data_IF_655626856743
#
_entry.id   IF_655626856743
#
_cell.length_a   1.000
_cell.length_b   1.000
_cell.length_c   1.000
_cell.angle_alpha   90.00
_cell.angle_beta   90.00
_cell.angle_gamma   90.00
#
_symmetry.space_group_name_H-M   'P 1'
#
loop_
_entity.id
_entity.type
_entity.pdbx_description
1 polymer ?
#
# COMPACT_ATOMS: atom_id res chain seq x y z
N UNK A 1 -6.83 18.40 -31.89
CA UNK A 1 -7.21 18.47 -30.10
C UNK A 1 -6.94 19.07 -29.57
N UNK A 2 -8.49 19.82 -28.91
CA UNK A 2 -7.99 20.96 -28.41
C UNK A 2 -7.77 20.68 -26.70
N UNK A 3 -6.81 22.24 -26.54
CA UNK A 3 -6.00 22.29 -25.24
C UNK A 3 -6.78 21.81 -23.92
N UNK A 4 -8.31 22.65 -24.02
CA UNK A 4 -9.08 21.82 -22.95
C UNK A 4 -9.42 20.03 -22.84
N UNK A 5 -9.33 19.79 -23.68
CA UNK A 5 -9.62 18.03 -24.16
C UNK A 5 -8.47 17.35 -23.30
N UNK A 6 -7.27 18.27 -23.80
CA UNK A 6 -5.77 17.51 -22.99
C UNK A 6 -6.03 18.15 -20.99
N UNK A 7 -6.69 19.05 -20.67
CA UNK A 7 -6.54 19.83 -19.46
C UNK A 7 -7.73 18.52 -19.01
N UNK A 8 -9.08 17.99 -19.61
CA UNK A 8 -9.46 17.32 -18.74
C UNK A 8 -9.11 15.83 -18.80
N UNK A 9 -8.64 15.46 -20.15
CA UNK A 9 -8.39 14.08 -19.67
C UNK A 9 -7.06 14.01 -18.24
N UNK A 10 -6.36 14.80 -17.81
CA UNK A 10 -5.67 15.46 -16.81
C UNK A 10 -6.15 15.31 -15.67
N UNK A 11 -7.53 15.39 -15.70
CA UNK A 11 -8.17 15.54 -14.14
C UNK A 11 -8.46 13.99 -14.35
N UNK A 12 -8.11 13.20 -13.56
CA UNK A 12 -8.99 12.14 -13.24
C UNK A 12 -10.21 12.38 -12.31
N UNK A 13 -10.92 12.83 -12.76
CA UNK A 13 -12.47 13.09 -12.17
C UNK A 13 -13.13 12.16 -11.11
N UNK A 14 -13.22 11.13 -11.59
CA UNK A 14 -13.41 9.58 -10.58
C UNK A 14 -12.31 9.62 -9.87
N UNK A 15 -11.17 9.67 -9.77
CA UNK A 15 -10.30 9.89 -8.66
C UNK A 15 -10.65 10.84 -7.85
N UNK A 16 -10.62 12.19 -8.25
CA UNK A 16 -10.78 13.56 -7.43
C UNK A 16 -12.13 13.24 -6.55
N UNK A 17 -13.31 12.33 -7.49
CA UNK A 17 -14.39 11.80 -6.36
C UNK A 17 -14.26 10.95 -5.51
N UNK A 18 -13.46 10.25 -5.69
CA UNK A 18 -13.16 9.24 -4.51
C UNK A 18 -12.99 9.68 -3.54
N UNK A 19 -11.35 10.73 -3.88
CA UNK A 19 -10.73 11.27 -2.65
C UNK A 19 -11.67 12.18 -2.16
N UNK A 20 -13.01 12.57 -2.45
CA UNK A 20 -13.65 13.49 -1.78
C UNK A 20 -14.97 12.80 -0.75
N UNK A 21 -14.94 11.83 -1.04
CA UNK A 21 -15.96 10.65 -0.33
C UNK A 21 -16.78 11.38 0.30
N UNK A 22 -17.82 11.91 1.05
CA UNK A 22 -18.09 12.10 2.52
C UNK A 22 -19.12 11.67 2.85
N UNK A 23 -19.70 11.41 3.82
CA UNK A 23 -21.24 10.39 4.21
C UNK A 23 -20.79 10.63 5.80
N UNK A 24 -22.45 9.79 6.10
CA UNK A 24 -22.57 9.80 7.68
C UNK A 24 -21.61 8.46 7.89
N UNK A 25 -22.21 7.61 9.14
CA UNK A 25 -21.01 6.22 9.55
C UNK A 25 -22.08 5.21 9.08
N UNK A 26 -23.19 5.48 9.38
CA UNK A 26 -24.35 4.96 8.36
C UNK A 26 -24.18 4.41 6.77
N UNK A 27 -23.76 5.36 5.99
CA UNK A 27 -22.85 5.18 4.84
C UNK A 27 -21.95 4.46 4.39
N UNK A 28 -21.08 4.68 5.41
CA UNK A 28 -19.64 3.85 5.27
C UNK A 28 -19.88 2.52 6.08
N UNK A 29 -20.77 2.33 6.95
CA UNK A 29 -21.29 0.60 7.28
C UNK A 29 -21.65 -0.06 5.91
N UNK A 30 -22.55 0.90 5.33
CA UNK A 30 -23.37 0.35 4.06
C UNK A 30 -21.94 -0.03 2.75
N UNK A 31 -21.21 1.21 2.74
CA UNK A 31 -19.74 0.52 1.79
C UNK A 31 -18.86 -0.61 2.28
N UNK A 32 -18.92 -0.27 3.82
CA UNK A 32 -18.46 -1.69 4.31
C UNK A 32 -18.94 -3.15 4.00
N UNK A 33 -20.13 -2.91 4.28
CA UNK A 33 -20.76 -4.38 3.67
C UNK A 33 -20.70 -4.64 2.19
N UNK A 34 -20.37 -3.96 1.09
CA UNK A 34 -20.19 -4.12 -0.44
C UNK A 34 -19.08 -4.23 -0.49
N UNK A 35 -18.03 -3.93 0.47
CA UNK A 35 -16.94 -4.32 0.12
C UNK A 35 -15.74 -3.91 1.66
N UNK A 36 -15.31 -5.31 2.03
CA UNK A 36 -14.85 -4.76 3.61
C UNK A 36 -13.47 -4.51 3.31
N UNK A 37 -12.79 -4.60 1.87
CA UNK A 37 -11.42 -4.11 1.91
C UNK A 37 -10.79 -2.99 3.48
N UNK A 38 -11.42 -1.95 3.38
CA UNK A 38 -10.98 -1.06 3.81
C UNK A 38 -10.87 -1.43 5.74
N UNK A 39 -11.70 -2.31 6.36
CA UNK A 39 -11.42 -3.32 7.42
C UNK A 39 -9.74 -4.10 7.58
N UNK A 40 -9.69 -4.26 6.53
CA UNK A 40 -8.06 -4.58 6.45
C UNK A 40 -6.86 -4.28 7.79
N UNK A 41 -5.97 -4.79 8.32
CA UNK A 41 -5.13 -4.59 9.14
C UNK A 41 -3.84 -3.86 8.64
N UNK A 42 -2.78 -3.32 9.48
CA UNK A 42 -1.78 -2.14 8.23
C UNK A 42 -1.23 -3.44 7.71
N UNK A 43 -1.00 -4.63 8.76
CA UNK A 43 -0.05 -5.99 7.85
C UNK A 43 -1.28 -6.51 6.28
N UNK A 44 -2.17 -6.73 6.40
CA UNK A 44 -3.20 -6.86 5.06
C UNK A 44 -2.90 -6.08 4.17
N UNK A 45 -3.00 -5.39 4.52
CA UNK A 45 -2.65 -3.81 3.59
C UNK A 45 -1.65 -3.58 3.12
N UNK A 46 -0.14 -3.74 3.49
CA UNK A 46 0.98 -3.58 2.93
C UNK A 46 0.83 -4.68 2.36
N UNK A 47 0.98 -6.19 2.83
CA UNK A 47 1.09 -7.52 2.00
C UNK A 47 0.14 -7.23 0.74
N UNK A 48 -0.91 -7.29 0.93
CA UNK A 48 -1.54 -6.74 -0.71
C UNK A 48 -1.47 -5.85 -1.62
N UNK A 49 -0.97 -5.41 -1.51
CA UNK A 49 -0.35 -4.24 -2.11
C UNK A 49 1.35 -4.32 -2.62
N UNK A 50 1.74 -5.17 -1.92
CA UNK A 50 3.30 -5.87 -2.44
C UNK A 50 3.06 -6.83 -3.52
N UNK A 51 2.02 -7.65 -3.48
CA UNK A 51 1.27 -8.64 -4.59
C UNK A 51 0.71 -8.29 -5.41
N UNK A 52 -0.23 -7.10 -5.25
CA UNK A 52 -0.90 -6.35 -6.51
C UNK A 52 0.28 -5.87 -7.43
N UNK A 53 1.47 -5.57 -7.70
CA UNK A 53 2.18 -5.35 -8.58
C UNK A 53 2.73 -6.82 -9.18
N UNK A 54 2.59 -8.01 -8.75
CA UNK A 54 2.76 -9.61 -9.47
C UNK A 54 4.14 -10.28 -8.64
N UNK A 55 4.29 -11.36 -8.56
CA UNK A 55 5.17 -12.24 -8.36
C UNK A 55 5.91 -13.08 -9.40
N UNK A 56 6.64 -12.77 -9.81
CA UNK A 56 7.33 -14.45 -10.32
C UNK A 56 8.12 -15.32 -9.39
N UNK A 57 7.69 -16.31 -10.10
CA UNK A 57 8.65 -17.68 -9.90
C UNK A 57 9.94 -18.42 -10.60
N UNK A 58 10.80 -18.35 -10.28
CA UNK A 58 12.20 -18.63 -11.29
C UNK A 58 12.79 -19.13 -9.88
N UNK A 59 13.75 -20.43 -10.80
CA UNK A 59 14.54 -21.61 -9.98
C UNK A 59 16.04 -20.74 -10.65
N UNK A 60 16.93 -20.57 -9.32
CA UNK A 60 18.46 -20.63 -8.99
C UNK A 60 19.59 -21.50 -8.33
N UNK A 61 20.42 -21.90 -8.75
CA UNK A 61 21.58 -23.29 -8.08
C UNK A 61 20.24 -23.97 -7.85
N UNK A 62 18.56 -24.45 -8.40
CA UNK A 62 18.02 -25.46 -7.75
C UNK A 62 16.92 -24.85 -6.87
N UNK A 63 17.52 -23.70 -6.11
CA UNK A 63 16.45 -23.28 -5.13
C UNK A 63 15.22 -22.21 -5.98
N UNK A 64 13.88 -22.37 -5.26
CA UNK A 64 12.91 -22.13 -6.23
C UNK A 64 12.66 -20.26 -5.31
N UNK A 65 12.76 -19.11 -6.00
CA UNK A 65 12.76 -18.15 -5.63
C UNK A 65 11.44 -17.46 -5.90
N UNK A 66 11.19 -16.60 -4.87
CA UNK A 66 9.91 -15.24 -5.71
C UNK A 66 10.82 -13.82 -5.82
N UNK A 67 10.22 -13.53 -7.00
CA UNK A 67 10.58 -12.34 -7.22
C UNK A 67 9.43 -10.90 -7.32
N UNK A 68 9.37 -10.14 -6.30
CA UNK A 68 8.25 -9.35 -6.39
C UNK A 68 8.28 -8.03 -7.04
N UNK A 69 7.36 -7.96 -8.23
CA UNK A 69 7.98 -6.80 -8.86
C UNK A 69 7.97 -5.35 -8.09
N UNK A 70 7.36 -5.48 -7.15
CA UNK A 70 7.16 -3.94 -6.21
C UNK A 70 8.25 -3.76 -5.87
N UNK A 71 9.80 -4.32 -5.51
CA UNK A 71 10.76 -4.04 -5.49
C UNK A 71 12.01 -3.77 -6.58
N UNK A 72 10.83 -3.58 -7.59
CA UNK A 72 12.06 -3.52 -8.77
C UNK A 72 11.42 -1.62 -9.00
N UNK A 73 10.52 -1.34 -7.90
CA UNK A 73 10.37 0.26 -8.19
C UNK A 73 9.80 1.26 -9.40
N UNK A 74 8.34 0.49 -9.29
CA UNK A 74 7.65 0.72 -10.32
C UNK A 74 6.87 2.14 -10.38
N UNK A 75 7.57 3.03 -9.49
CA UNK A 75 7.06 4.68 -9.03
C UNK A 75 8.01 5.78 -9.89
N UNK A 76 9.14 5.33 -9.91
CA UNK A 76 10.20 6.27 -10.04
C UNK A 76 11.17 5.35 -11.49
N UNK A 77 10.50 4.33 -11.85
CA UNK A 77 11.46 3.78 -13.02
C UNK A 77 12.49 3.21 -12.95
N UNK A 78 12.17 2.27 -11.25
CA UNK A 78 13.77 1.60 -10.99
C UNK A 78 15.10 2.19 -10.55
N UNK A 79 14.81 3.56 -9.81
CA UNK A 79 16.04 4.35 -9.08
C UNK A 79 15.96 3.93 -7.91
N UNK A 80 14.71 3.30 -7.01
CA UNK A 80 15.31 2.64 -5.85
C UNK A 80 15.02 1.19 -5.74
N UNK A 81 15.27 0.49 -7.12
CA UNK A 81 15.15 -0.78 -7.23
C UNK A 81 16.16 -2.02 -6.60
N UNK A 82 15.55 -2.70 -6.14
CA UNK A 82 16.24 -3.89 -5.34
C UNK A 82 16.94 -5.13 -6.05
N UNK A 83 17.69 -5.63 -6.12
CA UNK A 83 18.47 -6.35 -6.83
C UNK A 83 19.23 -7.55 -6.16
N UNK A 84 18.87 -8.71 -6.26
CA UNK A 84 19.98 -9.94 -5.23
C UNK A 84 19.82 -9.88 -4.21
N UNK A 85 18.07 -9.35 -3.48
CA UNK A 85 17.76 -9.68 -2.38
C UNK A 85 16.31 -10.37 -2.27
N UNK A 86 16.10 -11.31 -3.11
CA UNK A 86 14.92 -12.16 -3.15
C UNK A 86 14.88 -13.20 -2.44
N UNK A 87 15.51 -13.81 -1.54
CA UNK A 87 15.59 -13.99 -0.86
C UNK A 87 15.39 -13.71 0.63
N UNK A 88 15.89 -12.57 0.77
CA UNK A 88 15.46 -11.94 2.29
C UNK A 88 14.06 -11.14 2.04
N UNK A 89 14.20 -10.94 0.92
CA UNK A 89 12.52 -10.02 0.12
C UNK A 89 11.39 -10.74 0.93
N UNK A 90 11.77 -12.44 0.18
CA UNK A 90 10.68 -13.35 0.72
C UNK A 90 10.34 -13.69 1.86
N UNK A 91 11.59 -13.49 3.28
CA UNK A 91 11.35 -13.48 4.01
C UNK A 91 10.77 -12.49 5.02
N UNK A 92 10.81 -11.28 4.45
CA UNK A 92 10.12 -9.88 4.99
C UNK A 92 8.47 -10.40 4.68
N UNK A 93 8.50 -10.64 3.55
CA UNK A 93 7.03 -10.64 2.94
C UNK A 93 6.17 -12.09 3.40
N UNK A 94 6.81 -13.03 4.12
CA UNK A 94 6.31 -13.92 4.67
C UNK A 94 6.02 -13.54 6.00
N UNK A 95 6.97 -12.79 6.48
CA UNK A 95 6.65 -12.39 8.07
C UNK A 95 4.96 -11.22 7.71
N UNK A 96 4.99 -10.14 7.35
CA UNK A 96 3.86 -9.37 6.96
C UNK A 96 2.95 -10.56 6.52
N UNK A 97 2.65 -11.58 5.70
CA UNK A 97 1.58 -12.86 5.44
C UNK A 97 1.60 -13.03 7.03
N UNK A 98 2.40 -13.63 7.79
CA UNK A 98 1.72 -14.23 8.60
C UNK A 98 1.34 -13.20 9.44
N UNK A 99 1.58 -11.86 9.91
CA UNK A 99 1.38 -10.81 10.86
C UNK A 99 -0.30 -10.52 10.08
N UNK A 100 -0.70 -10.50 8.94
CA UNK A 100 -1.99 -10.28 8.31
C UNK A 100 -2.95 -11.80 8.28
N UNK A 101 -2.75 -12.88 8.93
CA UNK A 101 -3.10 -13.59 9.37
C UNK A 101 -3.05 -14.04 10.95
N UNK A 102 -2.54 -12.40 11.55
CA UNK A 102 -2.60 -13.10 12.75
C UNK A 102 -1.60 -13.60 14.01
N UNK A 103 -0.65 -14.61 13.10
CA UNK A 103 -0.18 -15.27 14.18
C UNK A 103 1.12 -15.28 14.66
N UNK A 104 0.74 -13.82 15.39
CA UNK A 104 1.75 -13.34 16.76
C UNK A 104 2.80 -12.37 15.86
N UNK A 105 3.36 -12.19 14.47
CA UNK A 105 4.49 -10.86 14.13
C UNK A 105 3.33 -9.69 14.38
N UNK A 106 2.49 -9.51 14.26
CA UNK A 106 1.51 -8.30 14.35
C UNK A 106 1.42 -7.47 15.43
N UNK A 107 2.40 -8.52 16.92
CA UNK A 107 2.54 -8.01 17.52
C UNK A 107 3.91 -7.33 18.25
N UNK A 108 4.57 -7.44 17.60
CA UNK A 108 6.09 -7.89 17.54
C UNK A 108 6.60 -6.53 16.36
N UNK A 109 8.11 -5.48 16.78
CA UNK A 109 8.73 -5.04 16.17
C UNK A 109 9.73 -5.53 14.90
N UNK A 110 9.22 -5.25 14.08
CA UNK A 110 10.12 -5.68 12.90
C UNK A 110 11.36 -5.09 12.61
N UNK A 111 12.81 -5.37 12.99
CA UNK A 111 13.74 -5.22 12.26
C UNK A 111 14.54 -5.51 11.47
N UNK A 112 14.68 -4.65 10.24
CA UNK A 112 15.73 -4.78 8.99
C UNK A 112 17.03 -4.86 9.64
N UNK A 113 17.76 -5.42 9.91
CA UNK A 113 19.54 -5.72 10.15
C UNK A 113 19.89 -6.06 8.68
N UNK A 114 21.15 -5.77 8.96
CA UNK A 114 22.55 -6.46 8.25
C UNK A 114 23.38 -5.37 7.71
N UNK A 115 24.57 -5.75 6.86
CA UNK A 115 25.72 -4.74 6.42
C UNK A 115 25.21 -3.52 6.16
N UNK A 116 26.39 -2.88 6.03
CA UNK A 116 26.25 -1.52 5.29
C UNK A 116 25.85 -1.57 3.94
N UNK A 117 25.04 -0.82 3.03
CA UNK A 117 24.59 -1.20 1.76
C UNK A 117 23.76 -2.11 1.34
N UNK A 118 22.77 -3.10 2.72
CA UNK A 118 22.13 -3.85 2.36
C UNK A 118 20.66 -3.29 1.88
N UNK A 119 19.94 -2.32 1.18
CA UNK A 119 18.86 -2.11 1.06
C UNK A 119 18.25 -1.50 1.88
N UNK A 120 18.54 -1.40 3.31
CA UNK A 120 17.36 -1.57 4.38
C UNK A 120 16.66 -0.05 4.42
N UNK A 121 17.54 1.44 4.20
CA UNK A 121 16.19 2.59 3.92
C UNK A 121 15.67 2.12 3.17
N UNK A 122 16.38 1.56 1.68
CA UNK A 122 15.39 1.03 0.44
C UNK A 122 14.12 0.85 0.42
N UNK A 123 14.30 -0.46 0.79
CA UNK A 123 13.02 -1.04 0.98
C UNK A 123 11.76 -0.44 2.17
N UNK A 124 12.40 0.43 3.45
CA UNK A 124 11.48 1.28 4.10
C UNK A 124 11.31 2.48 3.14
N UNK A 125 11.45 3.21 2.22
CA UNK A 125 11.39 3.98 1.50
C UNK A 125 10.42 3.56 0.21
N UNK A 126 10.86 2.78 -0.01
CA UNK A 126 9.90 1.71 -1.40
C UNK A 126 8.22 1.39 -0.11
N UNK A 127 8.18 1.14 0.43
CA UNK A 127 7.22 0.75 1.16
C UNK A 127 6.13 1.62 1.61
N UNK A 128 6.87 3.22 1.96
CA UNK A 128 5.84 4.56 1.96
C UNK A 128 5.70 4.84 0.65
N UNK A 129 6.72 5.12 -0.46
CA UNK A 129 5.80 4.95 -1.89
C UNK A 129 4.79 4.29 -2.27
N UNK A 130 4.91 3.21 -1.57
CA UNK A 130 3.91 2.30 -2.33
C UNK A 130 2.67 2.35 -1.49
N UNK A 131 2.67 2.61 -0.32
CA UNK A 131 1.19 2.77 0.94
C UNK A 131 1.01 4.07 0.58
N UNK A 132 1.47 4.92 -0.11
CA UNK A 132 1.31 6.15 -0.61
C UNK A 132 0.16 6.12 -1.92
N UNK A 133 0.76 5.47 -2.74
CA UNK A 133 0.32 4.84 -4.22
C UNK A 133 -0.96 4.58 -4.05
N UNK A 134 -0.77 3.16 -3.84
CA UNK A 134 -1.91 2.38 -3.47
C UNK A 134 -2.80 2.53 -2.47
N UNK A 135 -2.97 3.40 -1.22
CA UNK A 135 -4.18 4.56 -0.72
C UNK A 135 -4.93 5.52 -1.83
N UNK A 136 -4.42 5.63 -2.95
CA UNK A 136 -4.94 6.17 -4.27
C UNK A 136 -5.76 5.36 -4.90
N UNK A 137 -5.71 3.91 -4.82
CA UNK A 137 -6.14 2.92 -5.48
C UNK A 137 -7.69 2.33 -4.83
N UNK A 138 -8.95 2.25 -5.69
CA UNK A 138 -9.70 1.40 -5.00
C UNK A 138 -9.78 0.17 -4.02
N UNK A 139 -8.39 -0.88 -4.53
CA UNK A 139 -8.15 -1.89 -3.73
C UNK A 139 -7.92 -1.01 -2.21
N UNK A 140 -6.69 0.08 -2.09
CA UNK A 140 -6.08 0.47 -0.93
C UNK A 140 -6.83 1.50 -0.34
N UNK A 141 -7.93 1.89 -0.32
CA UNK A 141 -9.08 2.84 -0.18
C UNK A 141 -8.72 2.97 1.56
N UNK A 142 -8.66 4.25 1.84
CA UNK A 142 -9.08 4.40 3.50
C UNK A 142 -9.72 5.45 3.77
N UNK A 143 -10.54 5.70 4.79
CA UNK A 143 -11.43 6.34 5.30
C UNK A 143 -11.18 7.09 6.83
N UNK A 144 -11.47 8.19 6.70
CA UNK A 144 -11.43 8.98 8.01
C UNK A 144 -12.40 9.38 8.29
N UNK A 145 -12.42 10.04 9.75
CA UNK A 145 -13.95 10.69 10.12
C UNK A 145 -13.38 12.48 10.33
N UNK A 146 -14.42 13.15 10.96
CA UNK A 146 -14.14 14.22 11.64
C UNK A 146 -15.82 14.35 11.94
N UNK A 147 -15.45 15.40 12.87
CA UNK A 147 -16.72 15.97 14.25
C UNK A 147 -17.64 16.98 13.27
N UNK A 148 -18.82 17.25 13.19
CA UNK A 148 -19.69 17.63 13.12
C UNK A 148 -19.95 18.82 13.96
N UNK A 149 -19.45 19.85 14.17
CA UNK A 149 -19.52 20.43 15.41
C UNK A 149 -20.75 21.83 15.09
N UNK A 150 -20.54 22.54 16.33
CA UNK A 150 -21.52 23.72 15.71
C UNK A 150 -20.69 24.90 15.10
N UNK A 151 -19.49 25.21 15.69
CA UNK A 151 -18.12 25.55 15.04
C UNK A 151 -17.98 25.59 13.98
N UNK A 152 -18.18 24.35 13.52
CA UNK A 152 -17.74 23.81 12.59
C UNK A 152 -17.45 22.37 12.15
N UNK A 153 -16.68 21.95 11.17
CA UNK A 153 -16.30 20.48 10.83
C UNK A 153 -14.73 20.54 11.46
N UNK A 154 -14.82 19.54 12.97
CA UNK A 154 -13.17 19.40 13.03
C UNK A 154 -12.79 17.83 12.69
N UNK A 155 -11.56 18.37 12.29
CA UNK A 155 -11.16 16.46 11.48
C UNK A 155 -10.39 16.20 12.52
N UNK A 156 -10.60 14.71 12.34
CA UNK A 156 -9.83 13.93 13.02
C UNK A 156 -8.21 14.18 13.45
N UNK A 157 -7.72 13.87 14.69
CA UNK A 157 -6.58 14.70 15.24
C UNK A 157 -5.22 14.26 14.19
N UNK A 158 -5.43 12.55 13.61
CA UNK A 158 -4.49 12.04 13.10
C UNK A 158 -4.30 12.34 11.29
N UNK A 159 -4.82 13.72 11.41
CA UNK A 159 -4.75 13.76 9.68
C UNK A 159 -3.43 14.80 9.89
#
# INVERSE_FOLDING_TARGET
MNELERIRRRQDLEAYRALSWEGSFADYLGLLKKDPRPLRTSFQRVHDMILSYGVEEYTLFREKLLHYRFFDDPFEGGKDAIFGLDKPLMRLVATLKAAAHRLGPERRILLLHGPVGSAKSTIARLLKKGLEAYSRTEEGKLFTFYWKTPEGPLPCPMH
#
